data_IF_111687475046
#
_entry.id   IF_111687475046
#
_cell.length_a   1.000
_cell.length_b   1.000
_cell.length_c   1.000
_cell.angle_alpha   90.00
_cell.angle_beta   90.00
_cell.angle_gamma   90.00
#
_symmetry.space_group_name_H-M   'P 1'
#
loop_
_entity.id
_entity.type
_entity.pdbx_description
1 polymer ?
#
# COMPACT_ATOMS: atom_id res chain seq x y z
N UNK A 1 -23.47 -10.58 -3.06
CA UNK A 1 -23.42 -11.15 -2.17
C UNK A 1 -21.86 -11.79 -2.22
N UNK A 2 -21.36 -11.93 -3.30
CA UNK A 2 -19.75 -12.78 -3.25
C UNK A 2 -18.85 -11.41 -3.08
N UNK A 3 -18.87 -10.09 -3.08
CA UNK A 3 -18.57 -9.05 -2.85
C UNK A 3 -18.65 -8.78 -1.60
N UNK A 4 -19.12 -9.28 -0.50
CA UNK A 4 -19.44 -9.23 0.96
C UNK A 4 -18.38 -10.64 1.30
N UNK A 5 -18.16 -11.87 0.63
CA UNK A 5 -17.85 -12.58 1.16
C UNK A 5 -16.07 -12.67 0.94
N UNK A 6 -15.95 -11.97 -0.24
CA UNK A 6 -14.05 -11.24 -0.75
C UNK A 6 -14.01 -10.11 0.58
N UNK A 7 -14.91 -9.20 0.74
CA UNK A 7 -14.62 -8.25 2.21
C UNK A 7 -14.16 -8.78 3.55
N UNK A 8 -15.08 -9.94 3.69
CA UNK A 8 -14.93 -10.16 5.12
C UNK A 8 -13.77 -11.98 4.75
N UNK A 9 -12.99 -11.79 3.55
CA UNK A 9 -11.60 -12.47 3.20
C UNK A 9 -10.63 -11.49 3.41
N UNK A 10 -11.01 -10.25 3.50
CA UNK A 10 -9.69 -9.02 3.39
C UNK A 10 -9.65 -8.59 2.21
N UNK A 11 -10.37 -8.96 1.36
CA UNK A 11 -10.60 -8.52 -0.28
C UNK A 11 -11.03 -7.20 -0.55
N UNK A 12 -10.45 -6.79 -0.97
CA UNK A 12 -10.97 -4.98 -1.44
C UNK A 12 -11.53 -5.44 -2.91
N UNK A 13 -12.80 -5.40 -2.90
CA UNK A 13 -13.13 -4.81 -4.62
C UNK A 13 -13.47 -3.62 -5.11
N UNK A 14 -12.76 -3.36 -6.16
CA UNK A 14 -13.17 -2.16 -6.92
C UNK A 14 -13.72 -2.31 -8.52
N UNK A 15 -15.04 -1.36 -8.29
CA UNK A 15 -15.88 -2.08 -9.28
C UNK A 15 -15.80 -0.86 -10.55
N UNK A 16 -15.13 -0.91 -12.43
CA UNK A 16 -15.38 -0.19 -12.93
C UNK A 16 -16.32 -0.58 -13.83
N UNK A 17 -17.45 0.69 -13.90
CA UNK A 17 -18.55 0.89 -15.44
C UNK A 17 -18.14 1.45 -16.02
N UNK A 18 -18.17 0.59 -17.46
CA UNK A 18 -17.76 1.29 -18.19
C UNK A 18 -19.30 1.29 -19.34
N UNK A 19 -19.77 1.92 -19.88
CA UNK A 19 -20.70 2.08 -21.00
C UNK A 19 -21.76 3.29 -20.42
N UNK A 20 -23.22 3.80 -20.91
CA UNK A 20 -24.11 4.29 -21.11
C UNK A 20 -24.91 4.05 -20.14
N UNK A 21 -25.62 4.90 -19.15
CA UNK A 21 -26.67 4.68 -18.37
C UNK A 21 -27.80 4.40 -19.27
N UNK A 22 -28.29 5.49 -20.49
CA UNK A 22 -29.12 5.58 -21.70
C UNK A 22 -29.41 4.08 -22.49
N UNK A 23 -28.62 3.63 -22.78
CA UNK A 23 -27.80 1.91 -23.07
C UNK A 23 -27.73 2.29 -24.74
N UNK A 24 -26.90 1.28 -25.36
CA UNK A 24 -26.64 1.31 -26.85
C UNK A 24 -27.09 0.01 -27.65
N UNK A 25 -27.19 -0.24 -28.66
CA UNK A 25 -27.36 -1.51 -29.07
C UNK A 25 -26.03 -2.07 -29.40
N UNK A 26 -26.26 -3.34 -29.21
CA UNK A 26 -24.42 -4.38 -29.75
C UNK A 26 -24.64 -4.43 -31.31
N UNK A 27 -23.55 -3.69 -31.54
CA UNK A 27 -23.29 -4.60 -32.94
C UNK A 27 -22.66 -5.74 -33.40
N UNK A 28 -23.51 -6.67 -34.10
CA UNK A 28 -22.86 -8.11 -34.37
C UNK A 28 -20.90 -8.13 -35.30
N UNK A 29 -21.07 -6.93 -35.87
CA UNK A 29 -19.39 -6.93 -36.24
C UNK A 29 -19.04 -5.57 -36.44
N UNK A 30 -17.93 -5.38 -36.44
CA UNK A 30 -17.39 -3.94 -36.36
C UNK A 30 -17.83 -3.00 -37.68
N UNK A 31 -18.00 -4.08 -39.15
CA UNK A 31 -18.11 -3.69 -40.35
C UNK A 31 -19.39 -3.83 -41.03
N UNK A 32 -20.53 -4.26 -39.96
CA UNK A 32 -21.81 -4.22 -40.20
C UNK A 32 -23.16 -3.81 -39.48
N UNK A 33 -23.95 -2.94 -40.39
CA UNK A 33 -25.31 -2.18 -39.34
C UNK A 33 -26.15 -3.13 -39.07
N UNK A 34 -25.25 -4.58 -38.55
CA UNK A 34 -26.49 -5.60 -37.97
C UNK A 34 -26.21 -5.53 -36.65
N UNK A 35 -27.22 -4.94 -35.67
CA UNK A 35 -27.22 -5.62 -34.48
C UNK A 35 -27.96 -6.49 -33.62
N UNK A 36 -27.32 -6.80 -32.51
CA UNK A 36 -27.80 -8.44 -32.12
C UNK A 36 -29.46 -8.10 -31.44
N UNK A 37 -29.92 -9.01 -32.16
CA UNK A 37 -31.34 -9.51 -31.80
C UNK A 37 -31.29 -10.48 -30.54
N UNK A 38 -32.83 -10.21 -30.07
CA UNK A 38 -33.51 -11.27 -29.16
C UNK A 38 -33.92 -12.52 -29.89
N UNK A 39 -34.47 -13.72 -29.53
CA UNK A 39 -35.19 -14.92 -29.74
C UNK A 39 -36.41 -14.29 -30.58
N UNK A 40 -37.05 -13.27 -30.03
CA UNK A 40 -38.16 -12.32 -30.93
C UNK A 40 -37.57 -11.54 -32.20
N UNK A 41 -36.54 -11.16 -32.21
CA UNK A 41 -35.97 -10.34 -33.44
C UNK A 41 -36.02 -8.62 -32.80
N UNK A 42 -35.99 -8.75 -31.76
CA UNK A 42 -36.11 -7.50 -31.66
C UNK A 42 -34.31 -6.82 -31.47
N UNK A 43 -33.85 -5.81 -31.06
CA UNK A 43 -32.72 -4.78 -30.96
C UNK A 43 -32.41 -5.28 -29.44
N UNK A 44 -31.32 -5.61 -29.15
CA UNK A 44 -30.99 -5.48 -27.42
C UNK A 44 -30.36 -4.74 -27.44
N UNK A 45 -30.63 -3.38 -26.58
CA UNK A 45 -30.21 -2.43 -25.83
C UNK A 45 -29.62 -2.63 -24.74
N UNK A 46 -28.13 -2.45 -24.48
CA UNK A 46 -27.48 -2.61 -23.35
C UNK A 46 -27.27 -1.59 -22.16
N UNK A 47 -27.76 -1.40 -21.16
CA UNK A 47 -27.29 0.18 -20.38
C UNK A 47 -26.49 -0.43 -19.45
N UNK A 48 -25.78 0.15 -19.14
CA UNK A 48 -25.07 0.44 -17.66
C UNK A 48 -25.56 0.13 -16.28
N UNK A 49 -25.67 -0.44 -15.14
CA UNK A 49 -26.51 -0.50 -14.32
C UNK A 49 -25.57 0.02 -12.84
N UNK A 50 -25.62 1.43 -13.22
CA UNK A 50 -24.40 2.00 -11.80
C UNK A 50 -25.16 1.39 -10.34
N UNK A 51 -26.27 1.65 -10.07
CA UNK A 51 -26.89 1.06 -9.16
C UNK A 51 -26.29 -0.20 -8.29
N UNK A 52 -25.93 -1.13 -9.36
CA UNK A 52 -26.01 -2.60 -8.40
C UNK A 52 -24.41 -2.30 -8.49
N UNK A 53 -23.27 -1.72 -9.25
CA UNK A 53 -22.13 -1.29 -9.69
C UNK A 53 -21.57 -0.91 -8.29
N UNK A 54 -22.22 0.10 -7.95
CA UNK A 54 -22.24 0.94 -6.87
C UNK A 54 -22.45 -0.47 -5.47
N UNK A 55 -23.20 -0.97 -5.45
CA UNK A 55 -23.71 -1.61 -4.43
C UNK A 55 -22.72 -3.21 -4.31
N UNK A 56 -21.91 -3.55 -5.47
CA UNK A 56 -21.21 -4.43 -4.87
C UNK A 56 -19.81 -3.70 -4.79
N UNK A 57 -19.59 -2.62 -5.23
CA UNK A 57 -18.23 -1.23 -4.86
C UNK A 57 -18.47 -1.73 -3.14
N UNK A 58 -19.50 -1.14 -2.48
CA UNK A 58 -19.64 -0.71 -0.96
C UNK A 58 -19.45 -2.12 -0.39
N UNK A 59 -20.48 -3.26 -0.99
CA UNK A 59 -20.21 -4.40 -0.15
C UNK A 59 -18.77 -4.99 -0.34
N UNK A 60 -17.81 -4.68 -1.28
CA UNK A 60 -16.62 -5.14 -1.13
C UNK A 60 -15.57 -4.22 -0.11
N UNK A 61 -16.23 -2.99 0.14
CA UNK A 61 -15.62 -2.08 0.49
C UNK A 61 -14.26 -1.47 -0.30
N UNK A 62 -14.79 -1.55 -1.58
CA UNK A 62 -14.34 -0.69 -2.55
C UNK A 62 -14.46 0.12 -3.13
N UNK A 63 -14.40 1.08 -4.64
CA UNK A 63 -14.82 2.04 -4.96
C UNK A 63 -15.17 1.66 -6.12
N UNK A 64 -16.45 2.67 -6.55
CA UNK A 64 -17.23 2.53 -8.06
C UNK A 64 -16.63 3.65 -8.73
N UNK A 65 -15.93 3.16 -10.21
CA UNK A 65 -15.81 4.69 -10.84
C UNK A 65 -16.44 4.59 -12.49
N UNK A 66 -17.25 5.21 -12.89
CA UNK A 66 -17.63 5.61 -13.90
C UNK A 66 -16.43 5.72 -15.12
N UNK A 67 -16.11 4.92 -15.83
CA UNK A 67 -15.11 5.19 -16.76
C UNK A 67 -15.64 5.78 -17.87
N UNK A 68 -16.55 7.34 -17.75
CA UNK A 68 -16.05 8.43 -18.55
C UNK A 68 -14.60 8.44 -19.49
N UNK A 69 -14.77 8.74 -20.72
CA UNK A 69 -13.53 8.54 -21.79
C UNK A 69 -12.61 9.59 -21.16
N UNK A 70 -12.19 10.15 -20.58
CA UNK A 70 -11.20 10.49 -19.86
C UNK A 70 -10.16 10.25 -18.65
N UNK A 71 -9.22 10.72 -18.52
CA UNK A 71 -8.10 9.99 -17.83
C UNK A 71 -8.19 10.06 -16.25
N UNK A 72 -9.16 10.55 -15.95
CA UNK A 72 -9.54 10.61 -14.50
C UNK A 72 -10.31 9.35 -13.95
N UNK A 73 -10.69 8.60 -14.43
CA UNK A 73 -10.60 6.70 -14.38
C UNK A 73 -9.90 5.97 -13.69
N UNK A 74 -8.69 6.42 -14.62
CA UNK A 74 -7.31 5.60 -14.63
C UNK A 74 -6.08 6.24 -13.60
N UNK A 75 -6.57 8.03 -13.34
CA UNK A 75 -5.85 8.16 -12.39
C UNK A 75 -6.34 8.28 -11.06
N UNK A 76 -7.26 8.20 -11.09
CA UNK A 76 -7.86 7.74 -9.28
C UNK A 76 -7.80 6.32 -9.04
N UNK A 77 -7.24 5.42 -9.91
CA UNK A 77 -6.90 4.00 -9.52
C UNK A 77 -5.73 4.22 -9.45
N UNK A 78 -5.06 5.09 -10.36
CA UNK A 78 -3.37 4.93 -9.77
C UNK A 78 -2.80 5.81 -8.61
N UNK A 79 -3.69 6.48 -7.91
CA UNK A 79 -4.03 7.32 -6.88
C UNK A 79 -4.19 6.38 -5.43
N UNK A 80 -4.86 5.74 -5.95
CA UNK A 80 -5.40 4.42 -5.12
C UNK A 80 -4.37 3.87 -4.43
N UNK A 81 -4.18 3.27 -5.89
CA UNK A 81 -2.83 2.03 -6.17
C UNK A 81 -2.08 2.22 -5.49
N UNK A 82 -1.53 3.81 -5.76
CA UNK A 82 -0.29 4.91 -4.94
C UNK A 82 -0.14 4.41 -3.53
N UNK A 83 -1.96 5.08 -3.15
CA UNK A 83 -2.22 4.99 -1.53
C UNK A 83 -1.70 3.49 -0.80
N UNK A 84 -2.31 2.54 -1.75
CA UNK A 84 -2.02 0.84 -1.51
C UNK A 84 -0.65 0.76 -1.31
N UNK A 85 0.02 0.72 -1.93
CA UNK A 85 1.80 0.94 -1.89
C UNK A 85 2.11 1.36 -1.12
N UNK A 86 2.32 2.37 -1.06
CA UNK A 86 2.61 3.31 0.09
C UNK A 86 2.06 3.10 1.52
N UNK A 87 1.30 2.68 1.83
CA UNK A 87 0.57 2.10 2.86
C UNK A 87 1.57 0.55 3.43
N UNK A 88 1.29 -0.08 2.46
CA UNK A 88 2.18 -1.36 2.61
C UNK A 88 3.86 -1.13 2.51
N UNK A 89 4.41 -0.61 2.02
CA UNK A 89 5.55 0.07 2.59
C UNK A 89 5.36 0.88 3.40
N UNK A 90 5.31 1.78 4.12
CA UNK A 90 4.84 2.54 5.43
C UNK A 90 4.41 1.57 6.31
N UNK A 91 4.38 0.31 6.42
CA UNK A 91 4.06 -0.35 7.30
C UNK A 91 4.94 -1.40 7.55
N UNK A 92 5.68 -2.19 6.53
CA UNK A 92 6.87 -3.11 7.05
C UNK A 92 8.16 -2.60 6.95
N UNK A 93 8.48 -1.24 7.07
CA UNK A 93 10.03 -0.63 7.89
C UNK A 93 9.50 0.47 8.43
N UNK A 94 8.86 0.30 9.29
CA UNK A 94 9.18 1.15 10.94
C UNK A 94 8.54 -0.43 11.83
N UNK A 95 8.87 -0.78 11.75
CA UNK A 95 9.73 -1.71 13.06
C UNK A 95 10.60 -0.48 12.72
N UNK A 96 11.08 0.56 13.51
CA UNK A 96 12.10 0.79 14.58
C UNK A 96 12.52 -0.07 15.18
N UNK A 97 13.58 -0.37 14.87
CA UNK A 97 14.03 -2.04 15.10
C UNK A 97 14.59 -1.17 17.01
N UNK A 98 13.87 -1.36 17.78
CA UNK A 98 13.96 -1.13 18.86
C UNK A 98 15.34 -1.10 19.42
N UNK A 99 16.28 -0.16 19.05
CA UNK A 99 17.67 -0.01 19.14
C UNK A 99 17.92 -0.20 20.56
N UNK A 100 18.38 -1.40 20.47
CA UNK A 100 18.88 -1.78 22.10
C UNK A 100 21.04 -1.34 21.64
N UNK A 101 21.01 -0.95 20.53
CA UNK A 101 22.48 -0.28 20.59
C UNK A 101 23.12 0.81 21.27
N UNK A 102 21.82 1.99 21.01
CA UNK A 102 22.11 3.45 21.94
C UNK A 102 22.07 2.49 23.34
N UNK A 103 21.56 1.99 24.40
CA UNK A 103 21.42 1.15 26.18
C UNK A 103 23.21 0.50 25.84
N UNK A 104 23.67 -0.40 24.90
CA UNK A 104 24.69 -0.80 24.98
C UNK A 104 25.85 -0.07 24.63
N UNK A 105 25.60 1.21 23.86
CA UNK A 105 26.74 2.37 23.57
C UNK A 105 26.88 3.00 24.91
N UNK A 106 25.64 3.20 25.56
CA UNK A 106 26.01 4.08 26.36
C UNK A 106 26.70 3.56 27.96
N UNK A 107 25.99 1.82 27.83
CA UNK A 107 26.87 1.38 28.91
C UNK A 107 28.20 0.96 28.83
N UNK A 108 28.75 0.70 27.23
CA UNK A 108 29.81 0.74 27.03
C UNK A 108 31.07 2.06 27.18
N UNK A 109 30.02 3.65 27.27
CA UNK A 109 31.02 4.57 27.26
C UNK A 109 31.12 5.14 28.66
N UNK A 110 30.11 4.60 29.90
CA UNK A 110 30.31 4.52 31.13
C UNK A 110 31.59 3.77 31.63
N UNK A 111 31.71 2.35 30.88
CA UNK A 111 32.54 1.77 31.36
C UNK A 111 34.12 2.28 30.76
N UNK A 112 34.23 2.81 29.54
CA UNK A 112 35.62 3.45 29.41
C UNK A 112 35.76 4.95 30.21
N UNK A 113 34.42 6.01 30.57
CA UNK A 113 34.35 6.91 31.80
C UNK A 113 35.38 6.01 33.36
N UNK A 114 34.93 4.95 33.58
CA UNK A 114 35.29 4.57 34.80
C UNK A 114 36.69 4.15 34.50
N UNK A 115 37.06 3.50 33.23
CA UNK A 115 38.66 2.89 32.98
C UNK A 115 39.24 4.35 33.23
N UNK A 116 39.31 5.49 32.22
CA UNK A 116 39.98 6.64 32.26
C UNK A 116 40.01 6.92 33.12
N UNK A 117 38.68 7.29 34.65
CA UNK A 117 38.90 7.96 36.36
C UNK A 117 40.15 6.81 37.18
N UNK A 118 39.66 5.61 36.51
CA UNK A 118 40.34 4.52 37.37
C UNK A 118 42.03 5.23 36.93
N UNK A 119 42.71 5.08 35.81
CA UNK A 119 43.67 4.64 34.99
C UNK A 119 44.57 6.55 35.70
N UNK A 120 43.29 7.37 35.58
CA UNK A 120 43.97 8.75 36.19
C UNK A 120 44.02 8.57 37.63
N UNK A 121 43.76 7.87 38.36
CA UNK A 121 44.02 7.56 39.66
C UNK A 121 45.14 6.39 39.97
N UNK A 122 45.37 5.41 38.65
CA UNK A 122 46.21 4.41 39.13
C UNK A 122 47.09 4.51 38.33
N UNK A 123 48.07 5.99 37.75
CA UNK A 123 49.16 6.37 37.62
C UNK A 123 49.40 6.91 38.94
N UNK A 124 49.63 5.84 40.14
CA UNK A 124 50.27 5.48 41.17
C UNK A 124 52.09 4.30 40.78
N UNK A 125 51.74 3.44 40.20
CA UNK A 125 52.68 2.85 40.31
C UNK A 125 53.89 2.65 39.42
N UNK A 126 53.94 3.98 38.19
CA UNK A 126 55.05 4.44 38.03
C UNK A 126 55.40 5.60 37.95
N UNK A 127 55.29 6.06 39.66
CA UNK A 127 55.96 7.67 39.99
C UNK A 127 57.24 7.00 40.77
N UNK A 128 57.66 5.74 40.70
CA UNK A 128 59.40 5.57 41.49
C UNK A 128 59.97 4.90 40.77
N UNK A 129 59.96 4.20 39.49
CA UNK A 129 60.29 2.84 39.02
C UNK A 129 61.46 3.91 37.88
N UNK A 130 63.02 4.06 38.70
CA UNK A 130 64.51 4.43 37.96
C UNK A 130 64.61 2.72 36.75
N UNK A 131 63.97 3.31 35.46
CA UNK A 131 64.24 2.09 34.73
C UNK A 131 65.85 2.44 33.88
N UNK A 132 66.23 3.63 33.85
CA UNK A 132 67.54 3.75 32.91
C UNK A 132 68.64 4.43 34.24
N UNK A 133 69.21 3.69 34.59
CA UNK A 133 70.41 4.34 34.90
C UNK A 133 71.64 3.22 34.33
N UNK A 134 72.49 4.57 33.80
CA UNK A 134 73.74 4.28 32.96
C UNK A 134 74.13 5.62 32.42
#
# INVERSE_FOLDING_TARGET
KLAKRASDAGIMVNVIGIGSVDGSPIPESEYSNTYKTDTEGNIVVTKLNESMAREIAQSGKGLFVHADNTNAAMNALETELDKLQKKDMGSLVYSEYDEKFPIIAWMLLIVLIVEVCIFDKKNRLFRNVRIFKR
#
